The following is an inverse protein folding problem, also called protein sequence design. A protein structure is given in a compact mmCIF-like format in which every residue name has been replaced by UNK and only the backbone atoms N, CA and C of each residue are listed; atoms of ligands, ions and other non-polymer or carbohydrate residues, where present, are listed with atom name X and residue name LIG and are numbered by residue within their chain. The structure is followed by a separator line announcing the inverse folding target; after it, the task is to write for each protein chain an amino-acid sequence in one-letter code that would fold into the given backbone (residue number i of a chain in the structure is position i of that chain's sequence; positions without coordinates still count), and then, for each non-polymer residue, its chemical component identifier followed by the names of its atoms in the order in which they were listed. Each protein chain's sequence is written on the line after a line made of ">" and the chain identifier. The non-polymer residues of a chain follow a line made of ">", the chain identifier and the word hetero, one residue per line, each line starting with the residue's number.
data_IF_536255964585
#
_entry.id   IF_536255964585
#
_cell.length_a   1.000
_cell.length_b   1.000
_cell.length_c   1.000
_cell.angle_alpha   90.00
_cell.angle_beta   90.00
_cell.angle_gamma   90.00
#
_symmetry.space_group_name_H-M   'P 1'
#
loop_
_entity.id
_entity.type
_entity.pdbx_description
1 polymer ?
#
# COMPACT_ATOMS: atom_id res chain seq x y z
N UNK A 1 6.10 23.35 18.36
CA UNK A 1 6.30 22.79 17.16
C UNK A 1 5.67 22.85 16.40
N UNK A 2 5.95 23.22 15.31
CA UNK A 2 5.55 23.69 14.00
C UNK A 2 5.26 22.25 13.61
N UNK A 3 4.40 21.79 12.91
CA UNK A 3 4.17 20.60 12.10
C UNK A 3 4.04 20.78 11.22
N UNK A 4 5.24 20.58 9.65
CA UNK A 4 5.33 20.86 8.70
C UNK A 4 4.20 20.00 7.70
N UNK A 5 2.52 20.38 8.55
CA UNK A 5 1.70 19.71 7.03
C UNK A 5 1.31 20.09 5.62
N UNK A 6 2.39 19.38 4.65
CA UNK A 6 2.42 19.65 3.34
C UNK A 6 1.11 20.14 2.48
N UNK A 7 1.30 21.56 2.10
CA UNK A 7 0.27 22.21 1.52
C UNK A 7 -0.68 21.24 0.59
N UNK A 8 -2.12 21.29 0.29
CA UNK A 8 -2.92 20.67 -0.42
C UNK A 8 -2.42 21.09 -2.08
N UNK A 9 -2.51 20.46 -2.43
CA UNK A 9 -2.26 20.70 -3.97
C UNK A 9 -3.75 20.72 -4.19
N UNK A 10 -3.77 21.59 -5.30
CA UNK A 10 -5.35 21.42 -6.54
C UNK A 10 -5.26 21.20 -7.78
N UNK A 11 -6.18 20.18 -7.53
CA UNK A 11 -6.62 19.65 -8.77
C UNK A 11 -7.78 19.97 -9.43
N UNK A 12 -7.85 20.80 -10.69
CA UNK A 12 -8.61 20.93 -11.63
C UNK A 12 -9.33 19.74 -12.38
N UNK A 13 -10.72 19.52 -12.42
CA UNK A 13 -11.33 18.53 -13.15
C UNK A 13 -12.46 18.90 -13.79
N UNK A 14 -12.49 19.02 -15.19
CA UNK A 14 -13.32 18.92 -15.93
C UNK A 14 -14.30 17.67 -16.47
N UNK A 15 -15.63 17.70 -16.22
CA UNK A 15 -16.47 16.96 -16.56
C UNK A 15 -17.87 17.39 -16.50
N UNK A 16 -18.88 16.38 -17.65
CA UNK A 16 -20.05 16.78 -18.01
C UNK A 16 -20.80 16.86 -16.76
N UNK A 17 -21.86 17.98 -16.58
CA UNK A 17 -22.24 18.84 -16.09
C UNK A 17 -23.06 17.44 -15.09
N UNK A 18 -23.89 16.30 -16.04
CA UNK A 18 -24.33 15.13 -15.55
C UNK A 18 -23.77 14.45 -14.71
N UNK A 19 -22.49 14.57 -14.80
CA UNK A 19 -21.56 14.05 -14.02
C UNK A 19 -21.06 14.35 -12.87
N UNK A 20 -20.53 15.19 -12.99
CA UNK A 20 -20.95 16.23 -11.75
C UNK A 20 -22.02 15.89 -10.90
N UNK A 21 -23.29 16.20 -11.41
CA UNK A 21 -24.71 15.93 -10.79
C UNK A 21 -24.96 14.59 -10.02
N UNK A 22 -24.50 14.09 -11.00
CA UNK A 22 -24.21 12.28 -10.20
C UNK A 22 -23.59 11.74 -9.03
N UNK A 23 -22.08 12.60 -8.88
CA UNK A 23 -21.34 12.51 -7.79
C UNK A 23 -21.37 13.60 -6.76
N UNK A 24 -22.76 14.55 -6.85
CA UNK A 24 -23.23 15.54 -5.60
C UNK A 24 -24.48 14.42 -4.84
N UNK A 25 -25.03 14.33 -6.01
CA UNK A 25 -25.81 12.81 -5.31
C UNK A 25 -25.29 11.55 -4.07
N UNK A 26 -24.67 11.30 -5.01
CA UNK A 26 -23.69 10.33 -4.66
C UNK A 26 -23.30 10.60 -3.21
N UNK A 27 -22.36 11.59 -3.28
CA UNK A 27 -21.55 12.54 -2.29
C UNK A 27 -22.31 12.69 -0.70
N UNK A 28 -23.63 13.23 -1.12
CA UNK A 28 -24.86 13.79 -0.18
C UNK A 28 -25.55 12.39 0.65
N UNK A 29 -25.77 11.20 -0.05
CA UNK A 29 -25.86 10.22 0.12
C UNK A 29 -25.37 9.39 1.43
N UNK A 30 -23.88 9.75 1.06
CA UNK A 30 -22.96 9.02 1.70
C UNK A 30 -22.43 10.03 3.12
N UNK A 31 -23.08 11.36 3.45
CA UNK A 31 -22.81 11.77 4.19
C UNK A 31 -21.48 12.85 4.07
N UNK A 32 -21.08 13.10 2.79
CA UNK A 32 -19.39 13.28 2.60
C UNK A 32 -19.42 14.66 1.57
N UNK A 33 -18.63 15.64 1.96
CA UNK A 33 -18.28 16.53 0.81
C UNK A 33 -17.83 16.05 -0.08
N UNK A 34 -18.39 16.61 -1.31
CA UNK A 34 -17.93 16.22 -2.54
C UNK A 34 -16.13 15.74 -2.80
N UNK A 35 -15.68 17.10 -1.88
CA UNK A 35 -14.32 16.72 -2.78
C UNK A 35 -13.82 15.06 -1.57
N UNK A 36 -14.07 14.80 -0.43
CA UNK A 36 -14.02 13.72 0.40
C UNK A 36 -14.02 12.86 -0.49
N UNK A 37 -15.11 12.63 -0.88
CA UNK A 37 -15.86 11.10 -1.39
C UNK A 37 -15.32 11.26 -2.91
N UNK A 38 -14.97 11.54 -3.86
CA UNK A 38 -14.03 11.87 -4.43
C UNK A 38 -12.42 11.55 -4.59
N UNK A 39 -11.89 12.12 -3.31
CA UNK A 39 -10.82 11.70 -3.09
C UNK A 39 -10.69 9.62 -2.31
N UNK A 40 -11.76 9.52 -1.41
CA UNK A 40 -12.45 8.18 -0.86
C UNK A 40 -12.79 7.51 -2.16
N UNK A 41 -13.37 7.60 -2.62
CA UNK A 41 -13.19 6.61 -4.55
C UNK A 41 -12.31 6.82 -5.31
N UNK A 42 -11.25 7.23 -5.55
CA UNK A 42 -9.96 7.40 -5.81
C UNK A 42 -9.39 6.51 -5.32
N UNK A 43 -8.82 6.58 -4.27
CA UNK A 43 -7.86 6.15 -2.96
C UNK A 43 -8.29 4.42 -2.74
N UNK A 44 -9.58 4.34 -2.96
CA UNK A 44 -10.24 3.11 -2.63
C UNK A 44 -10.15 2.46 -3.74
N UNK A 45 -10.43 3.25 -5.09
CA UNK A 45 -10.29 2.54 -5.97
C UNK A 45 -8.72 1.77 -6.57
N UNK A 46 -7.62 2.48 -6.06
CA UNK A 46 -6.26 2.32 -6.33
C UNK A 46 -5.88 1.48 -5.62
N UNK A 47 -6.50 1.52 -4.02
CA UNK A 47 -6.01 0.15 -2.70
C UNK A 47 -6.62 -0.94 -3.49
N UNK A 48 -7.94 -0.89 -4.00
CA UNK A 48 -8.81 -2.57 -5.16
C UNK A 48 -7.82 -2.98 -6.13
N UNK A 49 -6.88 -1.57 -7.24
CA UNK A 49 -5.95 -2.33 -7.84
C UNK A 49 -5.05 -3.20 -7.25
N UNK A 50 -4.32 -2.62 -6.15
CA UNK A 50 -3.27 -3.11 -5.41
C UNK A 50 -3.29 -4.28 -4.93
N UNK A 51 -4.99 -4.68 -4.75
CA UNK A 51 -5.18 -6.19 -3.54
C UNK A 51 -5.67 -7.02 -4.91
N UNK A 52 -5.21 -6.93 -6.11
CA UNK A 52 -5.37 -7.82 -7.47
C UNK A 52 -4.60 -8.09 -8.30
N UNK A 53 -3.13 -7.95 -7.83
CA UNK A 53 -2.02 -8.08 -8.40
C UNK A 53 -1.68 -9.84 -8.69
N UNK A 54 -1.48 -9.89 -9.78
CA UNK A 54 -1.22 -11.10 -10.20
C UNK A 54 0.05 -11.13 -10.61
N UNK A 55 1.15 -12.51 -10.09
CA UNK A 55 2.69 -12.57 -10.66
C UNK A 55 2.36 -13.30 -11.70
N UNK A 56 3.22 -12.74 -12.57
CA UNK A 56 2.92 -13.61 -14.02
C UNK A 56 3.75 -15.07 -13.52
N UNK A 57 3.10 -16.24 -14.16
CA UNK A 57 3.58 -17.30 -13.97
C UNK A 57 5.04 -17.54 -14.71
N UNK A 58 5.58 -17.06 -15.01
CA UNK A 58 7.05 -17.50 -15.75
C UNK A 58 8.49 -16.22 -15.09
N UNK A 59 7.86 -15.35 -14.04
CA UNK A 59 8.32 -14.76 -12.94
C UNK A 59 8.63 -15.89 -11.82
N UNK A 60 10.09 -15.81 -11.03
CA UNK A 60 10.19 -16.40 -9.88
C UNK A 60 10.76 -15.40 -9.22
N UNK A 61 10.17 -15.79 -8.25
CA UNK A 61 10.72 -14.96 -6.99
C UNK A 61 11.95 -14.46 -6.53
N UNK A 62 12.79 -15.38 -6.90
CA UNK A 62 14.07 -15.06 -7.15
C UNK A 62 14.70 -13.83 -8.01
N UNK A 63 14.27 -14.35 -8.91
CA UNK A 63 14.19 -12.69 -9.97
C UNK A 63 14.24 -11.27 -9.42
N UNK A 64 13.53 -10.99 -8.04
CA UNK A 64 13.29 -9.97 -6.84
C UNK A 64 14.96 -9.61 -7.11
N UNK A 65 15.94 -10.19 -6.40
CA UNK A 65 17.27 -10.10 -6.15
C UNK A 65 17.29 -9.48 -4.56
N UNK A 66 16.41 -9.99 -3.90
CA UNK A 66 16.41 -9.73 -2.56
C UNK A 66 17.73 -9.31 -1.88
N UNK A 67 18.35 -8.65 -1.61
CA UNK A 67 19.38 -8.43 -0.21
C UNK A 67 19.05 -7.44 0.74
N UNK A 68 19.84 -7.87 1.90
CA UNK A 68 20.04 -6.80 2.66
C UNK A 68 20.63 -5.86 2.52
N UNK A 69 21.39 -4.76 2.63
CA UNK A 69 22.82 -3.84 2.56
C UNK A 69 23.23 -3.43 4.41
N UNK A 70 24.13 -2.82 3.95
CA UNK A 70 25.19 -2.91 5.45
C UNK A 70 23.87 -1.71 6.30
N UNK A 71 24.06 -0.67 5.87
CA UNK A 71 22.87 -0.22 6.06
C UNK A 71 21.14 -0.64 7.05
N UNK A 72 21.17 -1.38 6.50
CA UNK A 72 19.73 -2.22 7.48
C UNK A 72 18.98 -2.33 5.91
N UNK A 73 18.88 -1.35 5.07
CA UNK A 73 18.03 -1.53 4.33
C UNK A 73 17.96 -2.92 3.21
N UNK A 74 16.76 -2.50 2.90
CA UNK A 74 16.32 -3.87 1.39
C UNK A 74 16.39 -3.57 0.18
N UNK A 75 17.11 -3.62 -0.47
CA UNK A 75 17.40 -3.66 -1.83
C UNK A 75 16.77 -4.94 -2.75
N UNK A 76 16.34 -4.49 -3.90
CA UNK A 76 15.83 -5.17 -4.80
C UNK A 76 15.36 -4.88 -6.02
N UNK A 77 15.28 -5.83 -7.48
CA UNK A 77 14.92 -4.97 -9.00
C UNK A 77 14.00 -4.52 -9.11
N UNK A 78 13.95 -3.16 -9.89
CA UNK A 78 12.98 -2.63 -10.24
C UNK A 78 11.83 -2.94 -11.22
N UNK A 79 13.12 -3.49 -12.33
CA UNK A 79 12.62 -3.59 -13.06
C UNK A 79 11.30 -5.15 -13.47
N UNK A 80 11.59 -5.98 -12.00
CA UNK A 80 10.52 -7.11 -11.55
C UNK A 80 9.23 -6.16 -11.48
N UNK A 81 9.50 -5.11 -10.43
CA UNK A 81 8.52 -4.73 -9.74
C UNK A 81 7.50 -3.78 -11.45
N UNK A 82 7.99 -3.25 -12.15
CA UNK A 82 7.60 -2.90 -13.46
C UNK A 82 6.41 -4.18 -14.19
N UNK A 83 7.54 -5.05 -13.80
CA UNK A 83 7.22 -5.90 -15.18
C UNK A 83 5.79 -6.76 -14.65
N UNK A 84 5.98 -6.99 -13.21
CA UNK A 84 4.41 -6.98 -12.37
C UNK A 84 2.89 -6.18 -12.33
N UNK A 85 3.73 -4.77 -12.62
CA UNK A 85 2.81 -3.86 -12.94
C UNK A 85 2.51 -3.58 -14.30
N UNK A 86 3.10 -3.81 -15.15
CA UNK A 86 2.92 -3.77 -16.86
C UNK A 86 1.65 -5.14 -16.63
N UNK A 87 1.93 -6.42 -16.55
CA UNK A 87 0.74 -7.47 -16.70
C UNK A 87 -0.29 -7.07 -15.84
N UNK A 88 -0.45 -6.23 -14.75
CA UNK A 88 -1.06 -6.03 -13.79
C UNK A 88 -2.11 -4.51 -14.81
N UNK A 89 -1.13 -3.83 -15.83
CA UNK A 89 -2.18 -2.51 -16.09
C UNK A 89 -2.22 -1.73 -14.82
N UNK A 90 -1.17 -1.72 -14.12
CA UNK A 90 -0.73 -0.69 -12.68
C UNK A 90 0.52 -0.01 -13.00
N UNK A 91 -0.30 1.39 -12.73
CA UNK A 91 1.47 2.32 -12.74
C UNK A 91 2.52 2.10 -11.76
N UNK A 92 3.58 1.83 -12.30
CA UNK A 92 4.79 1.80 -11.23
C UNK A 92 4.80 2.79 -10.00
N UNK A 93 4.10 3.85 -10.42
CA UNK A 93 4.01 5.40 -9.45
C UNK A 93 3.50 5.18 -8.56
N UNK A 94 2.51 4.03 -8.54
CA UNK A 94 1.22 3.63 -7.45
C UNK A 94 2.57 2.81 -6.18
N UNK A 95 3.92 2.33 -6.49
CA UNK A 95 4.37 1.95 -5.49
C UNK A 95 5.80 2.65 -5.58
N UNK A 96 6.47 3.73 -6.24
CA UNK A 96 7.15 4.91 -6.32
C UNK A 96 7.13 5.85 -5.17
N UNK A 97 5.37 6.45 -5.03
CA UNK A 97 5.09 7.55 -5.16
C UNK A 97 4.24 7.62 -3.78
N UNK A 98 3.97 6.25 -3.41
CA UNK A 98 3.19 6.06 -2.15
C UNK A 98 4.27 5.79 -1.09
N UNK A 99 3.11 5.51 0.57
CA UNK A 99 4.05 5.07 1.51
C UNK A 99 5.06 3.91 0.93
N UNK A 100 6.12 4.06 1.71
CA UNK A 100 7.09 2.57 1.41
C UNK A 100 6.93 1.31 1.66
N UNK A 101 5.66 1.65 2.76
CA UNK A 101 4.74 0.14 2.82
C UNK A 101 4.75 -0.47 1.41
N UNK A 102 3.81 -0.12 0.50
CA UNK A 102 3.28 -0.56 -0.73
C UNK A 102 4.15 -1.18 -1.20
N UNK A 103 5.27 -1.14 -1.64
CA UNK A 103 6.61 -2.34 -2.44
C UNK A 103 6.61 -3.79 -1.05
N UNK A 104 7.03 -3.33 -0.02
CA UNK A 104 6.96 -4.25 1.16
C UNK A 104 5.99 -5.12 1.66
N UNK A 105 4.72 -4.73 1.22
CA UNK A 105 3.12 -5.73 1.07
C UNK A 105 3.28 -6.64 0.05
N UNK A 106 3.57 -6.12 -1.09
CA UNK A 106 3.95 -6.62 -2.48
C UNK A 106 4.95 -7.92 -2.22
N UNK A 107 6.00 -8.04 -1.53
CA UNK A 107 6.74 -8.44 -1.62
C UNK A 107 6.49 -9.73 -0.67
N UNK A 108 5.88 -9.39 0.36
CA UNK A 108 5.66 -10.20 1.40
C UNK A 108 4.31 -11.18 0.96
N UNK A 109 3.71 -10.46 0.31
CA UNK A 109 2.11 -11.27 -0.24
C UNK A 109 2.80 -12.06 -0.96
N UNK A 110 3.67 -11.94 -2.15
CA UNK A 110 4.30 -12.80 -2.80
C UNK A 110 5.10 -13.72 -2.54
N UNK A 111 5.84 -13.40 -1.72
CA UNK A 111 6.51 -14.40 -0.58
C UNK A 111 6.19 -15.42 -0.23
N UNK A 112 4.84 -15.27 1.06
CA UNK A 112 3.91 -16.05 1.23
C UNK A 112 3.43 -17.01 0.46
N UNK A 113 2.70 -16.66 -0.95
CA UNK A 113 2.33 -17.17 -1.92
C UNK A 113 3.22 -18.19 -2.59
N UNK A 114 4.36 -18.07 -2.78
CA UNK A 114 5.63 -18.82 -3.33
C UNK A 114 5.96 -19.36 -2.24
N UNK A 115 5.97 -19.38 -0.74
CA UNK A 115 6.21 -20.31 -0.06
C UNK A 115 4.95 -21.32 0.43
N UNK A 116 4.20 -20.96 -0.33
CA UNK A 116 2.65 -22.18 -0.38
C UNK A 116 2.89 -22.99 -0.72
N UNK A 117 3.15 -22.48 -2.64
CA UNK A 117 3.33 -23.48 -3.63
C UNK A 117 4.49 -24.14 -3.55
N UNK A 118 5.72 -23.97 -2.43
CA UNK A 118 6.57 -25.08 -2.64
C UNK A 118 7.96 -24.26 -3.07
N UNK A 119 7.57 -23.33 -3.64
CA UNK A 119 8.80 -22.62 -3.59
C UNK A 119 10.15 -22.20 -2.62
N UNK A 120 11.78 -21.92 -2.99
CA UNK A 120 12.32 -21.93 -1.93
C UNK A 120 12.73 -20.90 -1.03
N UNK A 121 12.84 -21.18 -0.13
CA UNK A 121 13.18 -19.79 1.15
C UNK A 121 14.18 -18.69 0.74
N UNK A 122 14.08 -17.60 0.73
CA UNK A 122 14.58 -16.23 1.12
C UNK A 122 14.68 -15.76 2.31
N UNK A 123 15.98 -15.68 2.74
CA UNK A 123 16.23 -14.71 3.94
C UNK A 123 15.81 -13.52 4.24
N UNK A 124 16.19 -12.98 3.23
CA UNK A 124 15.66 -11.52 3.35
C UNK A 124 13.64 -11.28 3.72
N UNK A 125 13.38 -12.00 2.49
CA UNK A 125 11.69 -12.22 2.53
C UNK A 125 10.99 -12.72 4.40
N UNK A 126 12.50 -13.81 4.65
CA UNK A 126 11.66 -14.28 6.20
C UNK A 126 11.96 -12.98 7.23
N UNK A 127 13.40 -12.54 6.91
CA UNK A 127 13.23 -11.27 7.84
C UNK A 127 12.28 -10.17 8.06
N UNK A 128 11.88 -9.88 6.53
CA UNK A 128 11.22 -8.52 6.43
C UNK A 128 9.75 -9.12 6.96
N UNK A 129 9.18 -10.01 7.13
CA UNK A 129 7.87 -11.11 7.50
C UNK A 129 7.98 -11.39 9.28
N UNK A 130 9.06 -10.98 9.82
CA UNK A 130 9.55 -11.76 11.14
C UNK A 130 9.48 -10.32 11.87
N UNK A 131 10.27 -9.17 10.99
CA UNK A 131 10.08 -7.79 11.22
C UNK A 131 8.85 -7.08 11.76
N UNK A 132 7.96 -7.33 10.88
CA UNK A 132 6.01 -6.88 10.34
C UNK A 132 5.69 -7.25 11.47
N UNK A 133 5.65 -8.94 11.87
CA UNK A 133 5.28 -8.88 12.70
C UNK A 133 5.41 -9.04 14.02
N UNK A 134 6.82 -8.62 14.43
CA UNK A 134 7.04 -7.99 15.88
C UNK A 134 6.45 -6.65 15.98
N UNK A 135 6.65 -5.70 14.98
CA UNK A 135 6.23 -4.80 14.99
C UNK A 135 4.59 -4.40 15.24
N UNK A 136 3.45 -5.23 14.49
CA UNK A 136 2.31 -4.79 14.64
C UNK A 136 1.75 -5.65 16.54
N UNK A 137 2.82 -6.59 16.82
CA UNK A 137 2.50 -7.02 18.06
C UNK A 137 2.59 -5.96 18.87
N UNK A 138 3.82 -5.32 18.41
CA UNK A 138 4.76 -3.89 19.93
C UNK A 138 3.65 -2.80 19.70
N UNK A 139 2.65 -2.71 18.32
CA UNK A 139 1.49 -1.56 18.41
C UNK A 139 0.64 -1.65 18.89
N UNK A 140 0.05 -3.19 19.13
CA UNK A 140 -1.29 -3.47 19.52
C UNK A 140 -1.11 -3.38 21.33
N UNK A 141 -0.11 -3.60 21.88
CA UNK A 141 0.23 -3.43 23.28
C UNK A 141 0.44 -2.26 23.44
N UNK A 142 1.34 -1.14 22.01
CA UNK A 142 0.84 0.48 22.83
C UNK A 142 -0.51 1.03 22.97
N UNK A 143 -0.98 0.72 21.73
CA UNK A 143 -2.31 1.33 21.79
C UNK A 143 -3.27 0.92 23.32
N UNK A 144 -2.98 -0.57 23.21
CA UNK A 144 -3.99 -0.59 24.43
C UNK A 144 -3.52 -0.06 25.97
N UNK A 145 -2.31 0.66 26.10
CA UNK A 145 -1.67 1.25 27.27
C UNK A 145 -2.02 2.34 27.41
N UNK A 146 -2.04 2.98 25.88
CA UNK A 146 -3.01 4.58 25.95
C UNK A 146 -4.71 4.12 26.31
N UNK A 147 -5.42 3.28 25.90
CA UNK A 147 -6.23 3.44 25.99
C UNK A 147 -6.82 3.28 27.36
N UNK A 148 -5.61 2.66 28.36
CA UNK A 148 -5.94 2.20 29.71
C UNK A 148 -6.44 3.69 30.55
N UNK A 149 -5.18 4.77 29.69
CA UNK A 149 -4.87 5.70 30.51
C UNK A 149 -6.15 6.96 30.70
N UNK A 150 -7.08 6.60 30.02
CA UNK A 150 -7.91 7.27 29.38
C UNK A 150 -9.33 7.72 30.28
N UNK A 151 -9.86 6.58 31.51
CA UNK A 151 -11.00 6.70 32.41
C UNK A 151 -10.32 7.19 33.64
N UNK A 152 -10.85 8.71 33.65
CA UNK A 152 -10.78 9.30 34.72
C UNK A 152 -12.62 9.08 35.30
N UNK A 153 -12.25 8.40 36.66
CA UNK A 153 -13.93 8.70 37.40
C UNK A 153 -14.46 9.72 38.09
#
# INVERSE_FOLDING_TARGET
>A
MSWNTKPDSLIHLRVPAATKGRWIRASRAAGLRLTDYIVHAVEERMKQQMTRIAIPNDLKFSALQLAREPDGSVSFSWSVIERICQANQISVELFRDAPEDNVSGLIITWYQAHRQNGGDPDPVAEDLIAEVMTEESAQGERDGRKNSRRTPG
#
